data_IF_831516133032
#
_entry.id   IF_831516133032
#
_cell.length_a   1.000
_cell.length_b   1.000
_cell.length_c   1.000
_cell.angle_alpha   90.00
_cell.angle_beta   90.00
_cell.angle_gamma   90.00
#
_symmetry.space_group_name_H-M   'P 1'
#
loop_
_entity.id
_entity.type
_entity.pdbx_description
1 polymer ?
#
# COMPACT_ATOMS: atom_id res chain seq x y z
N UNK A 1 -9.26 -8.28 -25.98
CA UNK A 1 -7.54 -8.20 -26.88
C UNK A 1 -6.51 -8.20 -25.33
N UNK A 2 -5.45 -8.34 -26.05
CA UNK A 2 -3.97 -8.39 -24.55
C UNK A 2 -3.93 -7.30 -23.37
N UNK A 3 -4.21 -5.88 -24.08
CA UNK A 3 -3.92 -4.57 -23.33
C UNK A 3 -5.63 -4.86 -22.42
N UNK A 4 -6.66 -5.22 -22.73
CA UNK A 4 -7.85 -5.60 -21.62
C UNK A 4 -7.75 -6.43 -20.55
N UNK A 5 -7.04 -7.46 -20.75
CA UNK A 5 -6.71 -8.24 -19.96
C UNK A 5 -5.55 -8.19 -18.96
N UNK A 6 -4.80 -7.04 -18.92
CA UNK A 6 -4.02 -5.97 -17.93
C UNK A 6 -4.00 -5.11 -17.61
N UNK A 7 -5.20 -4.65 -17.98
CA UNK A 7 -6.23 -3.51 -17.39
C UNK A 7 -7.13 -4.36 -16.29
N UNK A 8 -7.48 -4.94 -16.84
CA UNK A 8 -8.45 -6.69 -15.35
C UNK A 8 -7.84 -6.93 -14.67
N UNK A 9 -6.32 -7.16 -14.80
CA UNK A 9 -5.67 -7.62 -13.92
C UNK A 9 -4.95 -6.53 -13.03
N UNK A 10 -4.34 -5.36 -13.15
CA UNK A 10 -3.92 -4.32 -12.70
C UNK A 10 -5.55 -4.10 -11.59
N UNK A 11 -7.39 -3.94 -12.36
CA UNK A 11 -8.19 -3.54 -11.69
C UNK A 11 -8.34 -4.70 -10.60
N UNK A 12 -8.08 -6.72 -10.70
CA UNK A 12 -7.92 -7.09 -9.77
C UNK A 12 -6.81 -6.20 -8.20
N UNK A 13 -5.47 -6.25 -9.02
CA UNK A 13 -4.71 -6.10 -7.76
C UNK A 13 -5.31 -4.65 -7.04
N UNK A 14 -5.27 -3.96 -7.59
CA UNK A 14 -6.03 -2.48 -6.99
C UNK A 14 -6.84 -2.76 -5.93
N UNK A 15 -8.00 -3.71 -6.71
CA UNK A 15 -9.51 -4.34 -5.57
C UNK A 15 -8.75 -5.08 -4.15
N UNK A 16 -7.66 -6.02 -4.37
CA UNK A 16 -7.01 -6.92 -2.84
C UNK A 16 -6.11 -5.92 -2.52
N UNK A 17 -5.69 -4.59 -3.14
CA UNK A 17 -5.29 -3.81 -1.90
C UNK A 17 -5.52 -2.53 -1.46
N UNK A 18 -6.86 -2.72 -0.55
CA UNK A 18 -7.40 -1.46 -0.19
C UNK A 18 -6.15 -0.63 0.58
N UNK A 19 -5.12 -1.37 1.35
CA UNK A 19 -4.32 -0.02 1.68
C UNK A 19 -2.99 -0.40 1.58
N UNK A 20 -1.95 0.05 2.09
CA UNK A 20 -0.40 -0.55 1.69
C UNK A 20 -0.03 -1.65 2.29
N UNK A 21 -0.60 -2.13 3.04
CA UNK A 21 -0.31 -3.52 4.03
C UNK A 21 -1.29 -4.59 3.13
N UNK A 22 -2.28 -4.27 2.50
CA UNK A 22 -2.89 -5.23 1.75
C UNK A 22 -2.49 -4.81 0.26
N UNK A 23 -1.76 -4.25 -0.28
CA UNK A 23 -0.71 -4.32 -1.13
C UNK A 23 0.68 -4.42 -1.24
N UNK A 24 1.69 -5.22 0.07
CA UNK A 24 1.79 -6.23 0.68
C UNK A 24 1.83 -7.26 0.23
N UNK A 25 0.86 -7.73 1.15
CA UNK A 25 -0.04 -8.67 0.81
C UNK A 25 -0.31 -9.19 -0.23
N UNK A 26 -1.11 -8.80 -1.25
CA UNK A 26 -1.13 -8.96 -2.55
C UNK A 26 0.29 -9.32 -3.10
N UNK A 27 0.99 -8.36 -3.08
CA UNK A 27 2.31 -8.70 -3.83
C UNK A 27 2.99 -9.83 -3.54
N UNK A 28 3.47 -10.29 -2.12
CA UNK A 28 3.69 -11.10 -1.85
C UNK A 28 2.96 -12.94 -2.10
N UNK A 29 1.49 -12.47 -2.47
CA UNK A 29 0.60 -13.93 -3.06
C UNK A 29 1.27 -13.99 -4.14
N UNK A 30 1.29 -13.03 -5.00
CA UNK A 30 1.59 -12.96 -6.81
C UNK A 30 2.78 -13.23 -6.77
N UNK A 31 4.19 -13.04 -6.06
CA UNK A 31 5.24 -13.57 -5.76
C UNK A 31 4.96 -15.10 -5.82
N UNK A 32 4.66 -15.69 -4.61
CA UNK A 32 4.49 -16.65 -4.24
C UNK A 32 3.71 -17.72 -4.85
N UNK A 33 3.09 -17.06 -5.86
CA UNK A 33 2.32 -18.05 -7.42
C UNK A 33 3.05 -18.08 -8.37
N UNK A 34 4.19 -17.55 -8.34
CA UNK A 34 5.08 -16.92 -8.84
C UNK A 34 6.67 -18.05 -8.64
N UNK A 35 6.65 -18.86 -8.01
CA UNK A 35 7.70 -19.37 -7.34
C UNK A 35 8.54 -19.34 -6.56
N UNK A 36 8.22 -17.46 -5.99
CA UNK A 36 9.40 -17.10 -5.01
C UNK A 36 9.17 -16.97 -3.89
N UNK A 37 9.69 -17.09 -2.68
CA UNK A 37 9.93 -17.87 -1.52
C UNK A 37 10.00 -17.11 -0.50
N UNK A 38 9.28 -16.70 0.88
CA UNK A 38 9.40 -15.68 1.97
C UNK A 38 10.97 -15.45 2.15
N UNK A 39 11.35 -14.66 2.87
CA UNK A 39 12.77 -14.54 3.21
C UNK A 39 11.86 -13.59 4.73
N UNK A 40 12.12 -14.47 6.14
CA UNK A 40 11.97 -13.62 6.92
C UNK A 40 13.15 -12.98 7.34
N UNK A 41 12.91 -11.87 8.09
CA UNK A 41 14.28 -11.16 8.56
C UNK A 41 14.85 -11.54 9.32
N UNK A 42 14.35 -12.26 10.18
CA UNK A 42 14.96 -13.14 11.48
C UNK A 42 15.25 -14.16 11.25
N UNK A 43 15.21 -15.17 9.82
CA UNK A 43 16.20 -16.37 9.41
C UNK A 43 17.88 -16.00 8.57
N UNK A 44 18.15 -16.49 8.83
CA UNK A 44 19.33 -16.80 7.91
C UNK A 44 19.05 -16.88 6.54
N UNK A 45 19.80 -16.27 5.77
CA UNK A 45 19.99 -15.73 4.25
C UNK A 45 20.04 -16.70 3.22
N UNK A 46 19.26 -16.89 2.50
CA UNK A 46 19.75 -17.66 1.50
C UNK A 46 19.87 -17.15 0.46
N UNK A 47 20.96 -17.66 -0.35
CA UNK A 47 21.83 -16.91 -1.57
C UNK A 47 21.19 -17.34 -2.99
N UNK A 48 20.27 -18.48 -3.33
CA UNK A 48 19.95 -18.84 -4.08
C UNK A 48 18.23 -18.39 -4.35
N UNK A 49 17.67 -18.61 -5.75
CA UNK A 49 16.37 -18.69 -6.27
C UNK A 49 15.61 -17.06 -6.28
N UNK A 50 14.55 -17.31 -6.26
CA UNK A 50 13.25 -16.04 -6.53
C UNK A 50 13.38 -15.85 -4.73
N UNK A 51 12.73 -14.81 -4.08
CA UNK A 51 13.10 -14.43 -2.46
C UNK A 51 12.34 -13.10 -2.43
N UNK A 52 11.91 -12.72 -1.55
CA UNK A 52 10.91 -11.59 -1.04
C UNK A 52 10.71 -11.46 0.54
N UNK A 53 10.89 -10.43 0.69
CA UNK A 53 10.66 -9.88 2.41
C UNK A 53 9.54 -9.12 2.27
N UNK A 54 8.51 -9.09 3.57
CA UNK A 54 7.33 -8.27 3.74
C UNK A 54 8.16 -7.25 4.96
N UNK A 55 7.95 -5.86 4.90
CA UNK A 55 7.98 -5.29 6.28
C UNK A 55 7.06 -4.38 5.73
N UNK A 56 5.99 -3.99 7.22
CA UNK A 56 4.86 -3.69 7.12
C UNK A 56 4.15 -3.36 5.82
N UNK A 57 3.36 -2.29 5.14
CA UNK A 57 3.23 -1.92 3.75
C UNK A 57 4.33 -2.01 2.68
N UNK A 58 5.51 -2.29 3.00
CA UNK A 58 6.84 -2.34 2.28
C UNK A 58 7.28 -3.82 1.55
N UNK A 59 7.40 -3.86 0.58
CA UNK A 59 7.97 -5.10 -0.09
C UNK A 59 9.21 -5.47 -1.15
N UNK A 60 10.46 -5.97 -0.45
CA UNK A 60 11.40 -6.19 -1.45
C UNK A 60 11.56 -7.34 -1.76
N UNK A 61 11.48 -7.99 -3.49
CA UNK A 61 11.68 -9.05 -4.17
C UNK A 61 13.12 -9.09 -4.83
N UNK A 62 13.69 -10.16 -4.68
CA UNK A 62 14.37 -10.40 -5.66
C UNK A 62 14.86 -11.89 -6.58
N UNK A 63 15.45 -11.78 -7.64
CA UNK A 63 16.03 -12.96 -7.89
C UNK A 63 17.54 -12.99 -8.07
N UNK A 64 18.15 -13.96 -7.62
CA UNK A 64 19.73 -14.35 -7.26
C UNK A 64 19.87 -14.73 -8.94
N UNK A 65 21.18 -13.88 -9.01
CA UNK A 65 22.42 -13.95 -10.34
C UNK A 65 22.09 -15.90 -10.95
N UNK A 66 22.35 -16.42 -12.05
CA UNK A 66 22.30 -17.68 -12.67
C UNK A 66 23.61 -18.23 -12.33
N UNK A 67 24.70 -17.51 -12.43
CA UNK A 67 26.40 -17.35 -12.04
C UNK A 67 26.73 -16.13 -11.29
N UNK A 68 27.58 -16.61 -9.74
CA UNK A 68 27.79 -15.90 -9.23
C UNK A 68 29.04 -16.02 -8.98
N UNK A 69 30.25 -15.76 -10.28
CA UNK A 69 31.44 -16.01 -10.28
C UNK A 69 32.56 -14.58 -9.74
N UNK A 70 31.61 -13.65 -8.97
CA UNK A 70 31.94 -12.24 -8.50
C UNK A 70 30.35 -11.53 -7.98
N UNK A 71 31.23 -10.00 -7.40
CA UNK A 71 29.86 -9.21 -7.20
C UNK A 71 29.57 -8.62 -8.50
N UNK A 72 28.57 -8.95 -8.26
CA UNK A 72 27.26 -8.04 -9.85
C UNK A 72 26.72 -7.36 -9.31
N UNK A 73 26.01 -6.53 -10.66
CA UNK A 73 25.28 -5.27 -9.88
C UNK A 73 23.77 -5.58 -9.78
N UNK A 74 23.02 -4.76 -8.86
CA UNK A 74 21.76 -5.11 -8.77
C UNK A 74 20.70 -4.30 -9.89
N UNK A 75 19.53 -4.47 -10.48
CA UNK A 75 18.87 -4.25 -11.16
C UNK A 75 17.19 -4.14 -10.71
N UNK A 76 17.09 -2.64 -10.24
CA UNK A 76 16.16 -2.69 -9.26
C UNK A 76 15.43 -1.46 -10.23
N UNK A 77 13.76 -1.96 -9.98
CA UNK A 77 12.72 -1.26 -10.02
C UNK A 77 12.12 -0.89 -8.25
N UNK A 78 12.45 0.71 -8.50
CA UNK A 78 11.73 1.09 -7.25
C UNK A 78 10.07 1.54 -7.56
N UNK A 79 9.30 1.59 -6.57
CA UNK A 79 7.53 1.63 -6.95
C UNK A 79 7.47 2.40 -5.23
N UNK A 80 6.14 3.14 -4.74
CA UNK A 80 5.39 2.63 -3.58
C UNK A 80 3.96 2.03 -3.88
N UNK A 81 3.58 1.52 -2.00
CA UNK A 81 2.54 1.16 -2.20
C UNK A 81 1.48 1.68 -1.64
N UNK A 82 1.74 3.09 -0.82
CA UNK A 82 0.56 3.82 -0.65
C UNK A 82 0.30 4.37 -1.54
N UNK A 83 -1.10 5.60 -0.93
CA UNK A 83 -1.53 6.45 -1.70
C UNK A 83 -2.23 7.53 -0.67
N UNK A 84 -2.54 8.95 -1.22
CA UNK A 84 -2.89 10.22 -0.17
C UNK A 84 -4.33 9.22 -0.17
N UNK A 85 -4.47 9.91 1.37
CA UNK A 85 -5.96 9.77 1.69
C UNK A 85 -6.35 9.83 3.51
N UNK A 86 -7.32 9.70 3.89
CA UNK A 86 -7.53 9.32 5.59
C UNK A 86 -6.81 8.55 6.58
N UNK A 87 -6.37 8.46 7.24
CA UNK A 87 -5.81 7.76 8.53
C UNK A 87 -6.73 8.03 9.87
N UNK A 88 -7.47 7.09 10.20
CA UNK A 88 -8.32 6.82 11.28
C UNK A 88 -7.48 7.63 12.79
N UNK A 89 -7.96 8.19 13.39
CA UNK A 89 -7.27 8.59 14.68
C UNK A 89 -7.58 7.40 15.81
N UNK A 90 -6.24 7.43 16.51
CA UNK A 90 -6.59 6.62 17.76
C UNK A 90 -8.06 6.53 18.64
N UNK A 91 -8.57 7.80 18.87
CA UNK A 91 -9.63 7.35 19.45
C UNK A 91 -10.42 8.06 18.41
N UNK A 92 -11.28 7.27 17.71
CA UNK A 92 -12.38 7.96 16.17
C UNK A 92 -13.60 8.04 16.39
N UNK A 93 -13.91 7.62 17.63
CA UNK A 93 -15.53 7.18 17.95
C UNK A 93 -16.00 9.28 18.48
N UNK A 94 -16.72 9.49 17.55
CA UNK A 94 -17.39 10.90 17.96
C UNK A 94 -19.16 10.71 18.00
N UNK A 95 -19.45 11.47 18.32
CA UNK A 95 -21.04 11.73 18.28
C UNK A 95 -21.53 12.89 18.51
N UNK A 96 -22.52 13.74 17.04
CA UNK A 96 -22.69 14.91 17.09
C UNK A 96 -23.69 15.05 16.68
N UNK A 97 -24.63 16.11 16.36
CA UNK A 97 -25.83 16.14 15.90
C UNK A 97 -26.98 15.57 15.33
N UNK A 98 -26.40 14.08 16.14
CA UNK A 98 -27.11 13.00 15.72
C UNK A 98 -26.83 11.95 15.29
N UNK A 99 -25.44 11.99 14.69
CA UNK A 99 -24.92 10.78 13.80
C UNK A 99 -23.71 10.95 14.50
N UNK A 100 -23.14 9.57 14.43
CA UNK A 100 -21.58 9.00 14.86
C UNK A 100 -20.87 9.28 13.52
N UNK A 101 -19.34 10.22 13.84
CA UNK A 101 -18.71 10.57 13.32
C UNK A 101 -16.96 10.08 13.48
N UNK A 102 -16.45 9.63 12.30
CA UNK A 102 -15.24 9.24 12.30
C UNK A 102 -14.15 10.55 12.52
N UNK A 103 -12.92 10.05 13.41
CA UNK A 103 -12.07 11.19 13.54
C UNK A 103 -10.94 10.53 12.79
N UNK A 104 -9.98 11.53 11.74
CA UNK A 104 -9.27 11.21 10.49
C UNK A 104 -8.35 12.48 10.92
N UNK A 105 -7.45 11.78 10.14
CA UNK A 105 -6.15 12.82 9.87
C UNK A 105 -5.76 12.30 8.59
N UNK A 106 -5.31 13.39 7.98
CA UNK A 106 -4.97 13.57 6.13
C UNK A 106 -3.33 12.73 6.62
N UNK A 107 -3.64 11.77 5.59
CA UNK A 107 -2.19 11.15 5.20
C UNK A 107 -1.70 11.61 3.75
N UNK A 108 -0.97 11.88 3.39
CA UNK A 108 -0.23 12.48 2.28
C UNK A 108 -0.73 13.59 1.89
N UNK A 109 -1.17 14.26 0.67
CA UNK A 109 -1.51 15.17 0.27
C UNK A 109 -2.89 14.66 -0.60
N UNK A 110 -4.00 14.38 -0.07
CA UNK A 110 -5.04 14.13 -0.55
C UNK A 110 -6.14 14.95 -1.39
N UNK A 111 -6.69 15.06 -2.16
CA UNK A 111 -7.54 16.19 -3.03
C UNK A 111 -8.84 15.77 -2.42
N UNK A 112 -8.58 17.03 -1.28
CA UNK A 112 -9.67 16.78 -0.06
C UNK A 112 -11.27 16.99 -1.05
N UNK A 113 -12.02 17.68 -2.05
CA UNK A 113 -12.75 17.91 -2.52
C UNK A 113 -13.16 15.71 -3.15
N UNK A 114 -12.74 15.57 -3.39
CA UNK A 114 -12.87 14.14 -4.65
C UNK A 114 -13.26 13.08 -3.59
N UNK A 115 -13.26 13.18 -1.96
CA UNK A 115 -13.44 12.75 -1.33
C UNK A 115 -14.95 12.54 -0.46
N UNK A 116 -15.59 13.77 -1.00
CA UNK A 116 -16.90 14.21 -0.71
C UNK A 116 -17.69 13.33 -1.17
N UNK A 117 -18.69 13.03 -0.85
CA UNK A 117 -20.08 12.16 -1.53
C UNK A 117 -19.70 11.12 -2.11
N UNK A 118 -18.69 10.40 -1.86
CA UNK A 118 -18.11 9.00 -1.82
C UNK A 118 -18.79 7.86 -0.33
N UNK A 119 -18.80 7.08 -1.02
CA UNK A 119 -18.93 5.59 -0.14
C UNK A 119 -17.18 5.13 0.08
N UNK A 120 -16.88 4.87 1.59
CA UNK A 120 -15.57 4.23 1.25
C UNK A 120 -15.58 3.43 3.23
N UNK A 121 -14.95 2.71 3.20
CA UNK A 121 -14.62 1.95 4.14
C UNK A 121 -13.34 1.99 4.88
N UNK A 122 -13.01 0.77 5.76
CA UNK A 122 -11.67 1.44 6.50
C UNK A 122 -11.03 0.26 5.93
N UNK A 123 -9.48 0.34 5.34
CA UNK A 123 -8.63 -0.43 5.27
C UNK A 123 -7.40 -0.77 6.10
N UNK A 124 -6.23 -1.48 6.31
CA UNK A 124 -5.49 -1.83 7.06
C UNK A 124 -5.07 -2.41 8.21
N UNK A 125 -4.88 -2.77 9.42
CA UNK A 125 -4.38 -3.14 10.15
C UNK A 125 -4.69 -3.13 11.67
N UNK A 126 -4.90 -3.88 12.82
CA UNK A 126 -5.42 -4.86 13.90
C UNK A 126 -4.18 -5.50 14.21
N UNK A 127 -3.67 -4.49 15.86
CA UNK A 127 -2.89 -5.30 16.42
C UNK A 127 -4.00 -5.78 17.84
N UNK A 128 -3.83 -7.08 18.03
CA UNK A 128 -4.12 -7.91 19.09
C UNK A 128 -3.35 -7.88 20.47
N UNK A 129 -3.79 -7.77 21.36
CA UNK A 129 -2.92 -8.02 22.79
C UNK A 129 -1.90 -8.99 22.89
N UNK A 130 -2.39 -10.57 21.94
CA UNK A 130 -1.78 -11.25 21.63
C UNK A 130 -0.38 -10.95 20.92
N UNK A 131 -0.08 -9.79 20.35
CA UNK A 131 0.14 -9.77 19.47
C UNK A 131 0.64 -9.99 17.81
N UNK A 132 -0.70 -10.40 17.24
CA UNK A 132 -1.12 -11.00 16.25
C UNK A 132 -1.77 -10.16 15.32
N UNK A 133 -1.69 -9.86 14.07
CA UNK A 133 -1.46 -8.58 13.42
C UNK A 133 -2.55 -9.08 12.47
N UNK A 134 -3.94 -8.65 12.07
CA UNK A 134 -4.91 -9.25 11.61
C UNK A 134 -5.44 -7.78 10.41
N UNK A 135 -5.46 -8.25 9.12
CA UNK A 135 -5.75 -7.36 7.82
C UNK A 135 -7.31 -6.92 7.92
N UNK A 136 -7.69 -5.51 7.84
CA UNK A 136 -9.15 -5.54 8.08
C UNK A 136 -9.12 -4.55 6.66
N UNK A 137 -10.30 -5.23 6.34
CA UNK A 137 -11.34 -3.99 4.99
C UNK A 137 -12.51 -4.40 5.26
N UNK A 138 -12.98 -3.56 5.61
CA UNK A 138 -14.75 -3.61 5.86
C UNK A 138 -15.58 -2.48 4.95
N UNK A 139 -17.18 -3.50 4.53
CA UNK A 139 -17.74 -2.79 3.75
C UNK A 139 -17.57 -0.92 3.84
N UNK A 140 -18.44 -0.40 3.40
CA UNK A 140 -18.94 1.13 2.80
C UNK A 140 -19.90 1.38 4.33
N UNK A 141 -19.10 1.76 4.90
CA UNK A 141 -19.42 1.87 6.65
C UNK A 141 -19.42 3.84 6.32
N UNK A 142 -18.77 4.44 6.03
CA UNK A 142 -18.40 5.66 5.74
C UNK A 142 -18.90 6.33 4.44
N UNK A 143 -19.15 7.83 4.67
CA UNK A 143 -19.12 9.09 4.08
C UNK A 143 -19.15 10.41 4.61
N UNK A 144 -18.25 11.45 3.63
CA UNK A 144 -18.00 12.79 4.12
C UNK A 144 -19.05 13.39 3.49
N UNK A 145 -20.63 13.45 3.90
CA UNK A 145 -21.49 14.52 3.00
C UNK A 145 -21.51 16.28 2.93
N UNK A 146 -21.27 16.10 1.73
CA UNK A 146 -21.10 18.02 1.18
C UNK A 146 -22.06 18.57 1.67
N UNK A 147 -21.92 19.75 2.13
CA UNK A 147 -22.81 20.83 2.43
C UNK A 147 -23.90 20.94 1.06
N UNK A 148 -25.13 21.16 1.49
CA UNK A 148 -26.18 21.78 0.30
C UNK A 148 -25.86 23.23 -0.02
N UNK A 149 -25.54 23.20 -1.48
CA UNK A 149 -25.55 24.28 -2.28
C UNK A 149 -26.47 25.99 -2.32
N UNK A 150 -27.64 25.19 -1.20
CA UNK A 150 -28.12 26.26 -0.74
C UNK A 150 -27.73 27.17 0.29
N UNK A 151 -27.34 25.79 0.84
CA UNK A 151 -27.02 26.44 2.66
C UNK A 151 -25.63 26.86 2.17
N UNK A 152 -24.81 27.10 1.38
CA UNK A 152 -23.78 27.95 1.24
C UNK A 152 -23.76 28.09 -0.72
N UNK A 153 -23.75 29.08 -0.83
CA UNK A 153 -24.30 30.07 -2.13
C UNK A 153 -22.76 30.45 -2.84
N UNK A 154 -21.53 29.82 -2.02
CA UNK A 154 -20.34 30.75 -2.60
C UNK A 154 -19.16 28.88 -3.12
N UNK A 155 -20.04 27.86 -3.04
CA UNK A 155 -19.62 26.82 -2.92
C UNK A 155 -18.96 26.29 -4.24
N UNK A 156 -19.80 27.24 -5.65
CA UNK A 156 -19.42 26.71 -6.83
C UNK A 156 -18.41 28.04 -7.49
N UNK A 157 -17.94 28.70 -6.65
CA UNK A 157 -16.78 29.87 -6.84
C UNK A 157 -15.66 29.24 -5.79
N UNK A 158 -15.58 29.31 -4.65
CA UNK A 158 -14.68 28.51 -4.13
C UNK A 158 -14.99 27.59 -3.06
N UNK A 159 -14.40 26.21 -3.05
CA UNK A 159 -14.63 25.39 -2.28
C UNK A 159 -13.69 25.45 -1.02
N UNK A 160 -14.00 26.24 0.04
CA UNK A 160 -13.48 25.36 1.57
C UNK A 160 -13.42 24.75 2.50
N UNK A 161 -12.80 23.68 2.61
CA UNK A 161 -13.11 22.59 2.87
C UNK A 161 -12.01 22.33 4.74
N UNK A 162 -12.45 22.81 5.65
CA UNK A 162 -11.73 22.46 7.27
C UNK A 162 -11.46 21.08 7.45
N UNK A 163 -10.50 21.02 7.47
CA UNK A 163 -9.70 19.56 7.79
C UNK A 163 -10.21 18.89 8.84
N UNK A 164 -10.64 19.71 9.95
CA UNK A 164 -11.18 19.29 11.17
C UNK A 164 -12.68 19.38 11.67
N UNK A 165 -13.09 19.62 10.83
CA UNK A 165 -14.71 20.47 10.59
C UNK A 165 -15.53 19.73 9.71
N UNK A 166 -14.71 19.72 8.50
CA UNK A 166 -16.11 19.50 7.48
C UNK A 166 -15.45 17.97 6.80
N UNK A 167 -14.40 17.43 7.08
CA UNK A 167 -13.75 15.81 6.70
C UNK A 167 -13.80 14.69 7.71
N UNK A 168 -14.93 15.16 8.56
CA UNK A 168 -15.68 13.61 9.70
C UNK A 168 -16.69 12.82 9.32
N UNK A 169 -16.15 11.61 8.70
CA UNK A 169 -17.28 11.12 7.89
C UNK A 169 -18.08 10.58 8.78
N UNK A 170 -18.99 10.61 8.33
CA UNK A 170 -20.51 9.71 8.88
C UNK A 170 -20.66 8.27 9.25
N UNK A 171 -20.96 7.47 10.10
CA UNK A 171 -20.80 6.40 9.87
C UNK A 171 -21.88 5.49 10.62
N UNK A 172 -23.27 6.33 11.04
CA UNK A 172 -24.14 5.53 11.77
C UNK A 172 -25.28 7.04 12.61
N UNK A 173 -26.26 6.55 12.88
CA UNK A 173 -27.38 7.59 13.74
C UNK A 173 -27.51 7.19 15.33
N UNK A 174 -27.55 6.10 15.98
CA UNK A 174 -26.69 5.82 16.98
C UNK A 174 -25.63 6.13 17.46
N UNK A 175 -25.17 6.77 18.68
CA UNK A 175 -23.76 6.40 19.24
C UNK A 175 -22.60 5.19 19.66
N UNK A 176 -22.36 4.87 18.49
CA UNK A 176 -21.68 4.32 17.87
C UNK A 176 -20.08 3.85 18.27
N UNK A 177 -19.50 2.58 18.95
CA UNK A 177 -17.97 2.56 18.73
C UNK A 177 -17.36 1.94 17.36
N UNK A 178 -16.65 2.85 16.92
CA UNK A 178 -16.16 2.44 15.41
C UNK A 178 -15.22 1.11 15.38
N UNK A 179 -14.27 1.21 16.70
CA UNK A 179 -13.37 0.36 16.88
C UNK A 179 -13.85 -1.01 17.22
N UNK A 180 -15.05 -1.24 17.92
CA UNK A 180 -15.48 -1.94 18.40
C UNK A 180 -16.14 -2.65 17.36
N UNK A 181 -16.88 -2.26 16.13
CA UNK A 181 -17.32 -2.50 14.72
C UNK A 181 -15.96 -3.53 13.97
N UNK A 182 -15.03 -2.35 13.92
CA UNK A 182 -14.10 -2.92 13.04
C UNK A 182 -13.30 -4.30 13.73
N UNK A 183 -13.00 -4.61 15.55
CA UNK A 183 -12.69 -5.47 16.09
C UNK A 183 -13.89 -6.93 15.97
N UNK A 184 -15.28 -6.58 15.60
CA UNK A 184 -15.83 -7.37 15.53
C UNK A 184 -15.95 -8.65 13.99
N UNK A 185 -15.30 -7.40 12.53
CA UNK A 185 -15.29 -7.60 11.45
C UNK A 185 -14.05 -8.91 11.54
N UNK A 186 -13.36 -9.03 12.53
CA UNK A 186 -12.04 -9.86 12.92
C UNK A 186 -12.52 -11.30 13.91
N UNK A 187 -13.64 -10.68 14.50
CA UNK A 187 -13.54 -11.75 14.98
C UNK A 187 -13.25 -11.73 16.54
N UNK A 188 -12.86 -10.48 16.85
CA UNK A 188 -12.53 -9.66 18.14
C UNK A 188 -13.34 -8.94 19.19
N UNK A 189 -12.99 -8.77 20.16
CA UNK A 189 -13.80 -8.00 20.85
C UNK A 189 -12.76 -6.44 21.32
N UNK A 190 -13.34 -5.50 21.25
CA UNK A 190 -12.81 -4.02 21.34
C UNK A 190 -12.04 -4.21 22.49
N UNK A 191 -11.60 -4.53 23.76
CA UNK A 191 -10.82 -5.09 24.78
C UNK A 191 -9.48 -5.87 24.40
N UNK A 192 -9.47 -6.65 23.20
CA UNK A 192 -8.63 -7.03 22.36
C UNK A 192 -7.71 -6.54 21.84
N UNK A 193 -8.50 -5.19 21.10
CA UNK A 193 -6.81 -4.66 20.51
C UNK A 193 -6.06 -3.65 20.96
N UNK A 194 -5.17 -3.65 21.26
CA UNK A 194 -3.76 -2.95 21.69
C UNK A 194 -3.99 -1.63 20.55
N UNK A 195 -3.61 -1.64 19.40
CA UNK A 195 -3.21 -1.09 18.52
C UNK A 195 -3.99 -1.05 16.80
N UNK A 196 -3.77 -0.04 16.07
CA UNK A 196 -4.55 -0.44 14.95
C UNK A 196 -4.01 0.97 13.97
N UNK A 197 -3.76 0.48 12.67
CA UNK A 197 -3.16 1.74 11.70
C UNK A 197 -4.48 1.37 10.49
N UNK A 198 -5.26 2.08 10.57
CA UNK A 198 -6.77 2.00 9.35
C UNK A 198 -6.66 3.10 8.55
N UNK A 199 -7.19 2.89 7.24
CA UNK A 199 -7.18 4.33 6.27
C UNK A 199 -8.12 3.83 5.70
N UNK A 200 -8.68 5.21 4.78
CA UNK A 200 -9.90 5.56 4.40
C UNK A 200 -9.45 4.62 3.04
N UNK A 201 -10.35 3.64 2.96
CA UNK A 201 -10.75 3.03 1.34
C UNK A 201 -11.89 3.20 0.39
N UNK A 202 -11.71 3.61 -0.89
CA UNK A 202 -13.51 3.85 -1.70
C UNK A 202 -13.24 2.19 -1.96
N UNK A 203 -14.75 2.59 -2.24
CA UNK A 203 -15.52 1.14 -2.28
C UNK A 203 -15.66 0.84 -3.60
N UNK A 204 -15.84 1.77 -3.95
CA UNK A 204 -16.51 1.46 -5.50
C UNK A 204 -15.27 0.77 -6.68
N UNK A 205 -15.57 -0.05 -6.53
CA UNK A 205 -14.67 -0.75 -7.84
C UNK A 205 -14.20 -0.22 -8.84
N UNK A 206 -12.65 -1.00 -8.87
CA UNK A 206 -11.74 0.06 -10.86
C UNK A 206 -13.06 -0.98 -11.57
N UNK A 207 -13.03 0.11 -12.69
CA UNK A 207 -14.00 -0.21 -13.98
C UNK A 207 -12.98 0.24 -14.98
N UNK A 208 -13.57 -0.48 -16.25
CA UNK A 208 -13.06 -0.26 -17.69
C UNK A 208 -14.30 0.42 -18.10
N UNK A 209 -14.17 1.86 -18.65
CA UNK A 209 -14.77 2.87 -19.17
C UNK A 209 -14.74 3.63 -20.18
N UNK A 210 -15.33 4.36 -20.88
CA UNK A 210 -14.85 4.92 -22.09
C UNK A 210 -16.02 4.23 -23.21
N UNK A 211 -16.17 4.70 -24.20
CA UNK A 211 -16.93 4.85 -25.53
C UNK A 211 -16.98 2.94 -25.97
N UNK A 212 -15.54 3.05 -25.85
CA UNK A 212 -14.56 1.53 -26.56
C UNK A 212 -14.38 0.63 -25.67
N UNK A 213 -14.35 1.11 -24.32
CA UNK A 213 -13.62 0.63 -23.33
C UNK A 213 -11.96 0.73 -23.22
N UNK A 214 -12.08 2.26 -23.35
CA UNK A 214 -10.02 2.72 -23.67
C UNK A 214 -9.59 3.27 -21.86
N UNK A 215 -10.36 3.54 -20.90
CA UNK A 215 -10.01 3.99 -20.03
C UNK A 215 -10.07 2.79 -18.91
N UNK A 216 -8.96 2.94 -17.72
CA UNK A 216 -9.58 1.84 -16.43
C UNK A 216 -9.56 3.06 -15.56
N UNK A 217 -10.86 3.61 -14.92
CA UNK A 217 -10.82 4.01 -13.78
C UNK A 217 -10.65 3.37 -12.72
N UNK A 218 -10.05 3.53 -11.23
CA UNK A 218 -9.84 3.25 -10.39
C UNK A 218 -9.08 4.42 -9.33
N UNK A 219 -9.71 4.09 -7.65
CA UNK A 219 -8.62 4.80 -7.09
C UNK A 219 -7.03 4.24 -6.85
N UNK A 220 -6.19 4.85 -6.24
CA UNK A 220 -4.99 4.52 -6.02
C UNK A 220 -4.03 3.83 -7.26
N UNK A 221 -3.97 4.36 -8.55
CA UNK A 221 -3.31 4.19 -9.46
C UNK A 221 -1.97 4.66 -9.51
N UNK A 222 -2.07 5.92 -8.80
CA UNK A 222 -1.11 6.25 -7.78
C UNK A 222 -0.28 5.38 -6.55
N UNK A 223 0.56 4.87 -6.19
CA UNK A 223 1.35 3.42 -7.38
C UNK A 223 1.16 2.64 -7.53
N UNK A 224 0.03 2.04 -7.23
CA UNK A 224 -0.21 0.51 -7.80
C UNK A 224 -0.17 0.14 -8.85
N UNK A 225 -0.65 0.85 -9.99
CA UNK A 225 0.17 0.72 -11.20
C UNK A 225 1.66 0.14 -11.63
N UNK A 226 2.52 1.20 -11.25
CA UNK A 226 4.02 0.31 -11.11
C UNK A 226 4.24 -0.56 -10.29
N UNK A 227 3.86 -0.91 -8.92
CA UNK A 227 4.21 -1.77 -8.05
C UNK A 227 3.08 -2.98 -8.99
N UNK A 228 1.95 -3.20 -9.49
CA UNK A 228 1.56 -4.05 -10.21
C UNK A 228 2.71 -4.55 -11.56
N UNK A 229 2.86 -3.45 -12.11
CA UNK A 229 3.68 -3.61 -13.40
C UNK A 229 4.82 -4.20 -12.72
N UNK A 230 5.68 -3.58 -12.22
CA UNK A 230 6.94 -4.69 -11.22
C UNK A 230 6.64 -5.81 -11.14
N UNK A 231 5.77 -6.14 -10.42
CA UNK A 231 5.48 -7.39 -9.70
C UNK A 231 5.60 -8.59 -11.37
N UNK A 232 5.03 -8.09 -12.11
CA UNK A 232 3.93 -8.79 -13.16
C UNK A 232 5.64 -8.65 -14.17
N UNK A 233 6.08 -8.17 -13.99
CA UNK A 233 7.98 -8.05 -14.90
C UNK A 233 8.48 -8.62 -14.11
N UNK A 234 8.87 -8.60 -12.67
CA UNK A 234 9.94 -9.28 -12.02
C UNK A 234 9.29 -10.99 -12.23
N UNK A 235 8.00 -11.56 -11.62
CA UNK A 235 7.40 -13.15 -11.89
C UNK A 235 8.20 -13.15 -13.45
N UNK A 236 7.38 -12.69 -14.77
CA UNK A 236 8.07 -12.91 -15.84
C UNK A 236 9.32 -12.84 -16.77
N UNK A 237 10.27 -12.45 -15.49
CA UNK A 237 11.62 -12.36 -15.54
C UNK A 237 12.72 -13.90 -15.89
N UNK A 238 13.23 -13.43 -16.68
CA UNK A 238 14.16 -14.56 -17.27
C UNK A 238 15.80 -14.97 -16.53
N UNK A 239 16.23 -15.65 -16.06
CA UNK A 239 17.41 -15.59 -15.53
C UNK A 239 18.43 -14.40 -16.23
N UNK A 240 19.52 -14.09 -15.21
CA UNK A 240 20.36 -13.25 -15.28
C UNK A 240 21.36 -13.09 -14.98
N UNK A 241 22.58 -12.63 -15.53
CA UNK A 241 23.82 -12.21 -14.43
C UNK A 241 23.90 -11.27 -13.54
N UNK A 242 22.66 -10.39 -13.57
CA UNK A 242 23.09 -9.92 -12.43
C UNK A 242 21.75 -9.60 -11.65
N UNK A 243 21.74 -9.32 -10.20
CA UNK A 243 20.53 -9.19 -9.18
C UNK A 243 19.25 -8.92 -9.84
N UNK A 244 18.36 -9.25 -10.13
CA UNK A 244 16.91 -8.44 -10.42
C UNK A 244 16.20 -8.18 -8.70
N UNK A 245 16.06 -6.80 -8.56
CA UNK A 245 15.53 -6.49 -7.48
C UNK A 245 13.87 -5.19 -7.41
N UNK A 246 13.00 -5.99 -6.91
CA UNK A 246 11.52 -5.03 -7.28
C UNK A 246 11.53 -4.51 -5.52
N UNK A 247 11.35 -3.03 -5.58
CA UNK A 247 10.99 -2.46 -4.15
C UNK A 247 10.25 -1.77 -4.20
N UNK A 248 9.21 -2.02 -3.40
CA UNK A 248 8.05 -1.21 -3.29
C UNK A 248 7.52 -0.93 -1.74
N UNK A 249 7.89 0.35 -1.81
CA UNK A 249 7.97 1.20 -0.14
C UNK A 249 6.86 1.47 -0.26
N UNK A 250 6.49 1.43 1.16
CA UNK A 250 5.34 2.53 1.89
C UNK A 250 5.81 4.08 2.38
N UNK A 251 5.16 5.05 2.47
CA UNK A 251 5.20 6.11 2.93
C UNK A 251 5.86 6.99 2.07
N UNK A 252 5.58 6.84 0.57
CA UNK A 252 5.92 7.38 -0.24
C UNK A 252 6.02 9.10 0.05
N UNK A 253 4.07 9.06 0.33
CA UNK A 253 3.26 10.48 0.05
C UNK A 253 3.73 11.52 1.37
N UNK A 254 4.05 10.73 2.02
CA UNK A 254 4.83 11.29 3.44
C UNK A 254 6.00 11.50 3.59
N UNK A 255 6.82 11.69 3.31
CA UNK A 255 8.24 11.98 2.86
C UNK A 255 9.23 10.77 3.17
N UNK A 256 8.97 9.44 3.15
CA UNK A 256 9.54 8.42 2.68
C UNK A 256 10.60 8.19 4.08
N UNK A 257 10.69 8.93 5.01
CA UNK A 257 11.66 8.95 6.32
C UNK A 257 11.39 7.81 7.49
N UNK A 258 11.08 6.56 6.78
CA UNK A 258 10.34 5.55 7.90
C UNK A 258 10.97 4.14 7.94
N UNK A 259 10.78 3.49 8.49
CA UNK A 259 11.32 2.28 8.92
C UNK A 259 11.18 0.95 7.39
N UNK A 260 10.00 1.15 6.80
CA UNK A 260 9.35 0.85 5.23
C UNK A 260 9.64 1.73 4.19
N UNK A 261 9.95 3.09 4.40
CA UNK A 261 10.18 3.86 3.10
C UNK A 261 11.51 3.80 2.58
N UNK A 262 11.32 4.18 1.70
CA UNK A 262 12.65 4.49 0.51
C UNK A 262 13.38 5.04 0.99
N UNK A 263 13.51 6.16 1.87
CA UNK A 263 14.33 7.08 2.68
C UNK A 263 14.84 6.24 4.25
N UNK A 264 14.27 5.24 4.67
CA UNK A 264 14.69 4.44 5.25
C UNK A 264 15.99 3.18 4.92
N UNK A 265 16.18 2.17 6.34
CA UNK A 265 17.50 1.20 6.12
C UNK A 265 16.82 0.11 5.12
N UNK A 266 15.51 -0.10 4.56
CA UNK A 266 15.04 -1.27 4.18
C UNK A 266 15.82 -1.72 2.85
N UNK A 267 15.88 -0.86 2.11
CA UNK A 267 16.60 -1.14 0.46
C UNK A 267 17.44 -1.84 0.89
N UNK A 268 18.84 -0.78 1.94
CA UNK A 268 20.33 -0.95 2.15
C UNK A 268 20.32 -1.93 2.68
N UNK A 269 19.58 -2.66 4.02
CA UNK A 269 19.82 -3.83 4.54
C UNK A 269 19.63 -5.00 4.24
N UNK A 270 18.48 -4.90 3.01
CA UNK A 270 17.97 -6.17 2.25
C UNK A 270 19.49 -6.43 1.25
N UNK A 271 20.23 -5.36 0.52
CA UNK A 271 20.80 -5.66 -0.61
C UNK A 271 22.26 -6.19 -0.21
N UNK A 272 22.44 -5.34 1.45
CA UNK A 272 23.85 -5.88 2.40
C UNK A 272 23.60 -7.70 2.62
N UNK A 273 22.64 -7.60 2.59
CA UNK A 273 22.00 -9.27 2.87
C UNK A 273 22.49 -10.07 1.94
N UNK A 274 21.39 -9.73 0.93
CA UNK A 274 21.98 -10.58 -0.33
C UNK A 274 23.06 -10.98 -0.51
N UNK A 275 24.12 -9.57 -0.83
CA UNK A 275 25.89 -9.52 -0.78
C UNK A 275 26.58 -10.48 -0.18
N UNK A 276 26.11 -10.34 1.36
CA UNK A 276 26.29 -11.29 2.07
C UNK A 276 26.29 -12.74 2.19
N UNK A 277 25.18 -12.79 1.93
CA UNK A 277 24.38 -14.51 1.50
C UNK A 277 25.31 -14.94 0.54
N UNK A 278 25.87 -14.44 -0.85
CA UNK A 278 26.30 -14.69 -2.15
C UNK A 278 27.49 -14.93 -1.70
N UNK A 279 28.05 -14.44 -0.91
CA UNK A 279 29.92 -14.31 -0.31
C UNK A 279 30.27 -13.08 -0.49
N UNK A 280 29.89 -12.02 -0.72
CA UNK A 280 30.41 -10.74 -1.57
C UNK A 280 31.24 -10.29 -0.11
N UNK A 281 32.27 -9.72 0.26
CA UNK A 281 33.05 -9.05 0.97
C UNK A 281 32.12 -7.56 0.95
N UNK A 282 32.95 -6.36 1.97
CA UNK A 282 32.39 -5.12 2.02
C UNK A 282 33.22 -4.58 0.50
N UNK A 283 34.06 -4.83 0.12
CA UNK A 283 34.38 -4.11 -1.07
C UNK A 283 33.54 -4.77 -2.33
N UNK A 284 33.20 -5.78 -2.62
CA UNK A 284 32.93 -6.61 -3.23
C UNK A 284 30.93 -6.11 -3.30
N UNK A 285 30.47 -5.43 -2.19
CA UNK A 285 28.84 -4.47 -2.24
C UNK A 285 29.36 -3.33 -2.75
N UNK A 286 30.25 -3.04 -2.48
CA UNK A 286 30.13 -1.98 -2.86
C UNK A 286 30.46 -0.90 -4.66
N UNK A 287 31.54 -2.14 -4.83
CA UNK A 287 31.71 -2.65 -6.26
C UNK A 287 29.82 -3.12 -7.02
N UNK A 288 29.47 -3.97 -6.12
CA UNK A 288 27.60 -4.28 -6.68
C UNK A 288 27.16 -2.81 -6.78
N UNK A 289 27.00 -2.05 -6.24
CA UNK A 289 26.56 -0.32 -6.01
C UNK A 289 27.03 0.20 -7.29
N UNK A 290 28.33 0.05 -7.11
CA UNK A 290 28.46 1.07 -8.27
C UNK A 290 28.28 0.49 -9.68
N UNK A 291 27.94 -0.54 -10.03
CA UNK A 291 27.68 -1.37 -10.88
C UNK A 291 26.03 -1.48 -11.46
N UNK A 292 25.27 -1.06 -10.33
CA UNK A 292 24.18 -1.14 -10.43
C UNK A 292 23.21 0.45 -11.11
N UNK A 293 21.70 -0.28 -11.26
CA UNK A 293 20.55 1.01 -11.77
C UNK A 293 19.43 0.48 -11.27
N UNK A 294 18.59 1.75 -11.25
CA UNK A 294 17.52 2.32 -10.64
C UNK A 294 16.68 3.01 -11.48
N UNK A 295 15.43 2.11 -11.79
CA UNK A 295 14.42 2.92 -12.44
C UNK A 295 13.16 2.70 -11.21
N UNK A 296 13.09 4.46 -10.85
CA UNK A 296 12.05 4.96 -10.39
C UNK A 296 10.87 4.99 -10.88
N UNK A 297 10.09 3.99 -10.99
CA UNK A 297 8.47 4.12 -11.60
C UNK A 297 7.19 4.43 -10.62
N UNK A 298 7.08 5.90 -10.63
CA UNK A 298 5.60 6.53 -10.57
C UNK A 298 4.99 7.02 -11.52
N UNK A 299 3.70 6.87 -10.93
CA UNK A 299 2.45 7.56 -11.64
C UNK A 299 2.52 9.10 -12.50
N UNK A 300 2.30 9.85 -13.35
CA UNK A 300 2.73 10.63 -13.59
C UNK A 300 1.71 11.09 -15.00
#
# INVERSE_FOLDING_TARGET
>A
MPEIAHAEDLAAFVSAAPSSYHAAAEVARRLQAAGFTEQAETAEWQPEGARYVVRDGAVIAWRAPQEASGPVGFRIVGAHTDSPGFKLKPEPSAFAYGWSQAGMELYGGPLLNSWLDREFGLAGRVVARSGEVHLVSTPAWLRIPQVAPHLDRSVNESLHLDKQVNLKPIFGTASLDLLSAVAGSVGLHRDEIDGHDLFAAVTEPPAVIGVTGEFLASARLDNLSSVHAGVVALAAAGPSDQVQVLACFDHEEVGSSTRSGASGPFLESVLRRIASSLGWGADGYERALAASFVVSADAG
#
